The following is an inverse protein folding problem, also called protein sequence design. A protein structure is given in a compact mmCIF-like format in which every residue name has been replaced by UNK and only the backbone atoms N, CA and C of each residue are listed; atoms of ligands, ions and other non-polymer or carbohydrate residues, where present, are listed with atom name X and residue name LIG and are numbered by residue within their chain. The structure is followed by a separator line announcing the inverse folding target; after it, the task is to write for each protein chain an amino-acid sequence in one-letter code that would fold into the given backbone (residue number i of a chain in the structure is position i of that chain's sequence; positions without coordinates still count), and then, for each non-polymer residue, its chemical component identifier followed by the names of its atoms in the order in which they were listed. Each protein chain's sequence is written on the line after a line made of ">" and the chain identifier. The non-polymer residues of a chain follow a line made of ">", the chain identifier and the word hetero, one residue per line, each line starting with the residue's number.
data_IF_094460403603
#
_entry.id   IF_094460403603
#
_cell.length_a   1.000
_cell.length_b   1.000
_cell.length_c   1.000
_cell.angle_alpha   90.00
_cell.angle_beta   90.00
_cell.angle_gamma   90.00
#
_symmetry.space_group_name_H-M   'P 1'
#
loop_
_entity.id
_entity.type
_entity.pdbx_description
1 polymer ?
#
# COMPACT_ATOMS: atom_id res chain seq x y z
N UNK A 1 -2.50 13.72 13.21
CA UNK A 1 -2.30 12.41 12.72
C UNK A 1 -0.80 12.35 13.15
N UNK A 2 -1.04 11.09 13.52
CA UNK A 2 0.06 10.24 14.02
C UNK A 2 0.90 9.52 13.05
N UNK A 3 2.13 9.06 13.55
CA UNK A 3 2.68 8.00 12.58
C UNK A 3 2.23 6.84 12.41
N UNK A 4 1.16 6.48 13.47
CA UNK A 4 0.63 5.40 13.71
C UNK A 4 -0.80 5.60 12.67
N UNK A 5 -1.73 6.60 12.56
CA UNK A 5 -2.83 7.14 11.73
C UNK A 5 -2.31 6.70 10.38
N UNK A 6 -1.04 7.28 9.87
CA UNK A 6 -0.70 7.63 8.56
C UNK A 6 -0.49 5.94 8.42
N UNK A 7 -0.20 5.43 9.15
CA UNK A 7 0.49 3.76 8.64
C UNK A 7 -0.55 3.00 8.78
N UNK A 8 -1.72 3.27 9.47
CA UNK A 8 -3.21 2.64 9.53
C UNK A 8 -3.74 3.16 7.95
N UNK A 9 -3.58 4.43 7.51
CA UNK A 9 -4.29 4.92 6.20
C UNK A 9 -3.87 4.51 4.89
N UNK A 10 -2.57 3.69 5.08
CA UNK A 10 -1.44 3.39 3.96
C UNK A 10 -1.97 1.84 3.51
N UNK A 11 -1.96 1.42 4.72
CA UNK A 11 -2.33 -0.06 5.07
C UNK A 11 -3.86 -0.86 4.34
N UNK A 12 -4.71 0.81 4.32
CA UNK A 12 -6.12 0.51 4.21
C UNK A 12 -6.51 1.01 2.17
N UNK A 13 -5.53 1.76 1.94
CA UNK A 13 -5.10 1.93 0.49
C UNK A 13 -4.29 1.01 -0.09
N UNK A 14 -3.05 0.41 0.60
CA UNK A 14 -2.53 -0.93 -0.17
C UNK A 14 -4.11 -1.86 -0.25
N UNK A 15 -4.53 -2.59 1.02
CA UNK A 15 -5.40 -3.61 0.59
C UNK A 15 -6.57 -3.34 -0.52
N UNK A 16 -7.16 -1.83 -0.30
CA UNK A 16 -7.93 -1.61 -1.25
C UNK A 16 -7.80 -2.02 -2.74
N UNK A 17 -6.14 -1.59 -3.16
CA UNK A 17 -5.79 -1.60 -4.26
C UNK A 17 -5.17 -3.33 -4.59
N UNK A 18 -4.94 -3.73 -3.71
CA UNK A 18 -4.77 -5.66 -3.55
C UNK A 18 -6.13 -6.08 -4.13
N UNK A 19 -7.14 -5.76 -3.60
CA UNK A 19 -8.54 -6.47 -3.81
C UNK A 19 -9.14 -5.61 -5.06
N UNK A 20 -8.73 -4.89 -5.75
CA UNK A 20 -8.94 -4.14 -7.67
C UNK A 20 -7.87 -5.11 -8.02
N UNK A 21 -6.96 -5.48 -7.61
CA UNK A 21 -5.66 -6.21 -8.19
C UNK A 21 -5.91 -7.97 -8.66
N UNK A 22 -6.72 -8.17 -7.26
CA UNK A 22 -7.61 -9.65 -7.26
C UNK A 22 -8.77 -9.45 -8.40
N UNK A 23 -9.41 -8.74 -8.13
CA UNK A 23 -10.83 -8.62 -9.35
C UNK A 23 -10.28 -8.50 -10.45
N UNK A 24 -9.55 -7.44 -10.39
CA UNK A 24 -9.19 -7.14 -12.24
C UNK A 24 -7.74 -7.02 -12.81
N UNK A 25 -7.14 -8.02 -11.99
CA UNK A 25 -5.54 -8.65 -12.96
C UNK A 25 -5.47 -9.54 -13.40
N UNK A 26 -7.00 -10.28 -13.73
CA UNK A 26 -6.80 -11.77 -14.55
C UNK A 26 -8.28 -12.25 -14.70
N UNK A 27 -8.61 -13.07 -15.70
CA UNK A 27 -9.63 -13.53 -15.71
C UNK A 27 -11.01 -12.85 -16.66
N UNK A 28 -11.87 -13.06 -16.77
CA UNK A 28 -13.20 -12.24 -17.46
C UNK A 28 -13.18 -10.78 -17.20
N UNK A 29 -13.08 -10.50 -16.12
CA UNK A 29 -13.13 -8.63 -15.89
C UNK A 29 -11.69 -8.09 -15.65
N UNK A 30 -10.40 -8.72 -16.50
CA UNK A 30 -9.34 -8.24 -16.71
C UNK A 30 -9.34 -6.84 -17.01
N UNK A 31 -9.01 -6.02 -16.96
CA UNK A 31 -8.42 -4.72 -17.17
C UNK A 31 -7.43 -4.82 -17.98
N UNK A 32 -7.39 -3.67 -18.89
CA UNK A 32 -5.82 -3.17 -19.85
C UNK A 32 -4.66 -3.61 -18.72
N UNK A 33 -3.77 -4.19 -19.68
CA UNK A 33 -2.36 -4.14 -19.17
C UNK A 33 -1.85 -3.22 -18.36
N UNK A 34 -1.84 -2.19 -19.05
CA UNK A 34 -1.10 -0.82 -18.78
C UNK A 34 -1.60 -0.39 -16.95
N UNK A 35 -3.24 -0.44 -17.24
CA UNK A 35 -3.81 -0.23 -16.03
C UNK A 35 -3.27 -1.03 -14.72
N UNK A 36 -3.07 -2.38 -15.30
CA UNK A 36 -2.58 -3.80 -13.74
C UNK A 36 -1.24 -3.57 -13.45
N UNK A 37 -0.14 -2.99 -14.43
CA UNK A 37 1.21 -2.23 -14.14
C UNK A 37 1.00 -1.41 -13.54
N UNK A 38 -0.02 -0.36 -13.62
CA UNK A 38 0.25 1.12 -12.70
C UNK A 38 -0.21 0.85 -11.70
N UNK A 39 -1.44 -0.04 -11.52
CA UNK A 39 -1.89 -0.43 -9.84
C UNK A 39 -0.80 -1.10 -9.10
N UNK A 40 -0.21 -2.29 -9.51
CA UNK A 40 1.15 -3.03 -9.08
C UNK A 40 2.36 -1.69 -8.73
N UNK A 41 2.66 -1.36 -9.86
CA UNK A 41 3.91 -0.09 -9.50
C UNK A 41 3.34 0.83 -7.76
N UNK A 42 1.69 1.10 -7.85
CA UNK A 42 1.42 1.91 -6.83
C UNK A 42 1.19 1.34 -5.46
N UNK A 43 1.22 -0.13 -5.06
CA UNK A 43 1.08 -0.97 -4.11
C UNK A 43 2.64 -0.85 -4.04
N UNK A 44 3.55 -1.35 -5.18
CA UNK A 44 4.82 -1.40 -4.59
C UNK A 44 5.43 0.31 -3.96
N UNK A 45 4.88 1.27 -4.23
CA UNK A 45 5.65 2.93 -4.04
C UNK A 45 4.61 2.62 -2.55
N UNK A 46 3.38 2.29 -2.08
CA UNK A 46 2.92 2.29 -1.33
C UNK A 46 3.34 1.25 0.35
N UNK A 47 3.92 0.20 -0.36
CA UNK A 47 4.69 -0.64 0.68
C UNK A 47 5.83 -0.22 1.62
N UNK A 48 6.80 0.49 0.01
CA UNK A 48 7.98 1.34 0.67
C UNK A 48 7.19 2.47 1.57
N UNK A 49 6.03 3.54 1.67
CA UNK A 49 5.95 4.37 2.50
C UNK A 49 5.57 3.44 4.10
N UNK A 50 4.99 2.61 4.06
CA UNK A 50 4.29 1.92 4.85
C UNK A 50 5.75 1.79 6.03
N UNK A 51 6.79 0.76 5.07
CA UNK A 51 7.82 0.54 5.87
C UNK A 51 8.37 1.67 6.60
N UNK A 52 9.05 3.11 6.01
CA UNK A 52 9.22 4.24 6.22
C UNK A 52 8.79 4.66 7.37
N UNK A 53 7.54 4.42 7.83
CA UNK A 53 6.44 4.83 9.14
C UNK A 53 6.93 4.10 9.81
N UNK A 54 6.47 2.41 9.91
CA UNK A 54 7.40 1.45 10.70
C UNK A 54 8.52 1.86 11.32
N UNK A 55 9.49 1.43 10.69
CA UNK A 55 10.91 2.32 10.95
C UNK A 55 10.49 3.11 11.95
N UNK A 56 9.80 4.64 11.44
CA UNK A 56 10.18 5.77 12.15
C UNK A 56 9.07 5.64 13.36
N UNK A 57 8.59 5.04 13.32
CA UNK A 57 7.47 4.32 14.76
C UNK A 57 8.86 3.85 15.66
N UNK A 58 9.36 3.16 15.40
CA UNK A 58 10.29 1.80 16.07
C UNK A 58 11.53 2.87 16.76
N UNK A 59 12.17 3.81 15.51
CA UNK A 59 12.88 4.72 16.01
C UNK A 59 12.32 5.86 16.90
N UNK A 60 11.20 6.34 16.84
CA UNK A 60 10.47 7.12 17.76
C UNK A 60 10.33 6.10 19.48
N UNK A 61 10.13 5.25 19.00
CA UNK A 61 9.70 4.25 20.63
C UNK A 61 11.03 3.81 21.24
N UNK A 62 12.09 3.75 20.73
CA UNK A 62 13.34 3.25 21.25
C UNK A 62 14.09 4.08 21.94
N UNK A 63 13.56 5.68 21.44
CA UNK A 63 14.41 6.76 22.15
C UNK A 63 13.76 7.89 23.09
N UNK A 64 12.42 7.21 23.56
CA UNK A 64 11.29 7.49 24.58
C UNK A 64 11.76 6.65 25.98
#
# INVERSE_FOLDING_TARGET
>A
MTLQDKLDCINGIIQSKMTWLEQHGQGRGKRPDHEIEQMRAQVEALHEIADDYRRSIERKGAAA
#
